data_IF_811867209639
#
_entry.id   IF_811867209639
#
_cell.length_a   1.000
_cell.length_b   1.000
_cell.length_c   1.000
_cell.angle_alpha   90.00
_cell.angle_beta   90.00
_cell.angle_gamma   90.00
#
_symmetry.space_group_name_H-M   'P 1'
#
loop_
_entity.id
_entity.type
_entity.pdbx_description
1 polymer ?
#
# COMPACT_ATOMS: atom_id res chain seq x y z
N UNK A 1 -2.96 36.84 37.95
CA UNK A 1 -3.53 35.57 37.48
C UNK A 1 -5.15 37.14 36.86
N UNK A 2 -4.90 37.43 35.70
CA UNK A 2 -5.71 38.14 35.28
C UNK A 2 -6.75 37.68 33.87
N UNK A 3 -7.76 37.57 34.32
CA UNK A 3 -8.41 36.63 33.76
C UNK A 3 -9.18 37.11 32.13
N UNK A 4 -8.62 36.63 30.93
CA UNK A 4 -8.80 37.09 29.66
C UNK A 4 -9.77 36.51 29.41
N UNK A 5 -11.13 36.11 30.05
CA UNK A 5 -12.57 36.09 29.38
C UNK A 5 -13.42 37.46 29.34
N UNK A 6 -12.59 38.66 29.83
CA UNK A 6 -13.28 40.17 29.75
C UNK A 6 -13.03 40.80 28.44
N UNK A 7 -12.37 40.66 27.91
CA UNK A 7 -11.75 41.17 26.09
C UNK A 7 -12.40 40.77 24.86
N UNK A 8 -13.50 39.76 24.95
CA UNK A 8 -14.22 39.46 23.71
C UNK A 8 -15.36 40.37 23.85
N UNK A 9 -15.20 41.38 23.18
CA UNK A 9 -16.51 42.45 23.18
C UNK A 9 -17.35 41.34 22.50
N UNK A 10 -18.71 41.22 22.45
CA UNK A 10 -20.22 40.94 21.63
C UNK A 10 -20.58 41.11 20.67
N UNK A 11 -20.08 42.73 20.66
CA UNK A 11 -20.94 44.08 19.32
C UNK A 11 -20.17 43.78 18.21
N UNK A 12 -18.93 42.82 18.03
CA UNK A 12 -18.48 42.63 16.68
C UNK A 12 -19.07 41.89 16.13
N UNK A 13 -20.08 40.50 16.57
CA UNK A 13 -21.04 39.66 16.37
C UNK A 13 -22.35 40.43 15.70
N UNK A 14 -22.92 41.24 15.57
CA UNK A 14 -23.83 41.35 15.62
C UNK A 14 -24.52 42.33 13.98
N UNK A 15 -24.31 41.29 13.08
CA UNK A 15 -24.70 41.24 11.84
C UNK A 15 -24.37 40.32 10.49
N UNK A 16 -24.20 38.84 11.18
CA UNK A 16 -24.50 37.82 10.01
C UNK A 16 -25.57 37.08 10.20
N UNK A 17 -26.52 37.10 8.98
CA UNK A 17 -27.34 36.30 8.59
C UNK A 17 -27.07 34.76 9.29
N UNK A 18 -27.89 34.13 9.57
CA UNK A 18 -27.87 33.13 10.38
C UNK A 18 -27.41 31.37 9.33
N UNK A 19 -27.79 32.03 8.20
CA UNK A 19 -27.38 30.91 6.90
C UNK A 19 -25.63 31.02 6.86
N UNK A 20 -25.33 32.24 7.51
CA UNK A 20 -23.43 32.72 7.00
C UNK A 20 -22.80 31.70 7.92
N UNK A 21 -23.36 31.63 9.30
CA UNK A 21 -23.03 30.76 10.21
C UNK A 21 -22.90 29.77 10.08
N UNK A 22 -23.94 28.80 9.90
CA UNK A 22 -23.75 27.49 9.23
C UNK A 22 -23.32 27.28 8.14
N UNK A 23 -22.99 27.84 7.56
CA UNK A 23 -21.97 27.70 6.52
C UNK A 23 -20.52 27.69 6.68
N UNK A 24 -20.26 28.41 7.49
CA UNK A 24 -18.96 28.60 8.30
C UNK A 24 -18.75 27.34 8.98
N UNK A 25 -19.76 26.59 10.18
CA UNK A 25 -19.64 25.59 10.99
C UNK A 25 -19.44 24.57 9.78
N UNK A 26 -20.38 24.45 9.18
CA UNK A 26 -20.25 23.59 7.96
C UNK A 26 -18.74 23.05 6.96
N UNK A 27 -18.38 24.31 7.07
CA UNK A 27 -17.03 24.15 5.95
C UNK A 27 -15.63 23.98 7.44
N UNK A 28 -16.03 24.24 8.63
CA UNK A 28 -15.28 24.18 9.79
C UNK A 28 -15.29 22.09 10.31
N UNK A 29 -16.45 22.04 10.27
CA UNK A 29 -16.67 20.48 9.99
C UNK A 29 -16.41 19.61 9.31
N UNK A 30 -16.28 20.37 8.26
CA UNK A 30 -15.28 19.51 7.07
C UNK A 30 -13.76 20.25 6.77
N UNK A 31 -13.40 20.66 7.46
CA UNK A 31 -11.83 21.20 7.65
C UNK A 31 -11.28 21.77 6.78
N UNK A 32 -12.29 22.56 5.58
CA UNK A 32 -11.74 23.47 4.89
C UNK A 32 -11.31 24.63 5.06
N UNK A 33 -10.35 25.46 4.57
CA UNK A 33 -9.72 26.46 5.10
C UNK A 33 -10.82 27.49 4.67
N UNK A 34 -11.29 28.20 5.89
CA UNK A 34 -12.62 29.47 5.38
C UNK A 34 -12.03 30.74 5.44
N UNK A 35 -10.82 30.86 5.94
CA UNK A 35 -10.09 32.58 5.89
C UNK A 35 -8.84 32.23 5.06
N UNK A 36 -9.05 33.50 4.41
CA UNK A 36 -7.82 34.09 3.57
C UNK A 36 -6.31 34.81 4.41
N UNK A 37 -6.75 34.93 6.08
CA UNK A 37 -5.94 35.16 6.88
C UNK A 37 -5.91 34.48 8.11
N UNK A 38 -4.56 33.82 8.74
CA UNK A 38 -4.28 33.17 10.09
C UNK A 38 -5.73 33.46 10.85
N UNK A 39 -6.26 32.44 11.96
CA UNK A 39 -7.36 32.94 12.99
C UNK A 39 -6.75 33.74 13.66
N UNK A 40 -7.56 35.06 14.31
CA UNK A 40 -7.31 36.05 15.52
C UNK A 40 -6.61 34.82 16.78
N UNK A 41 -5.59 34.84 16.85
CA UNK A 41 -4.97 34.52 18.20
C UNK A 41 -3.92 33.23 18.04
N UNK A 42 -3.45 33.04 17.11
CA UNK A 42 -2.46 31.94 16.44
C UNK A 42 -1.44 33.33 16.77
N UNK A 43 -0.52 33.31 17.49
CA UNK A 43 0.95 33.62 17.64
C UNK A 43 1.79 32.96 16.17
N UNK A 44 2.41 33.58 15.45
CA UNK A 44 3.00 33.30 14.69
C UNK A 44 4.37 32.70 15.15
N UNK A 45 4.74 31.19 14.90
CA UNK A 45 6.07 30.64 15.22
C UNK A 45 6.99 31.41 15.33
N UNK A 46 8.16 31.42 16.24
CA UNK A 46 9.36 32.06 16.95
C UNK A 46 9.89 31.81 15.60
N UNK A 47 11.17 33.31 14.90
CA UNK A 47 11.87 32.84 13.61
C UNK A 47 12.78 32.14 14.00
N UNK A 48 12.95 30.78 14.86
CA UNK A 48 14.06 30.71 14.77
C UNK A 48 13.84 28.51 14.30
N UNK A 49 12.25 28.77 14.78
CA UNK A 49 11.63 27.25 13.76
C UNK A 49 11.47 27.41 12.21
N UNK A 50 10.86 28.80 11.88
CA UNK A 50 10.81 28.87 10.30
C UNK A 50 12.47 28.40 9.60
N UNK A 51 13.26 28.26 10.35
CA UNK A 51 14.56 27.68 9.89
C UNK A 51 15.08 26.42 10.25
N UNK A 52 14.32 25.43 11.17
CA UNK A 52 14.66 24.62 11.92
C UNK A 52 14.13 23.31 11.00
N UNK A 53 15.05 22.28 10.59
CA UNK A 53 14.85 20.94 10.03
C UNK A 53 13.72 20.00 11.02
N UNK A 54 12.55 19.71 9.92
CA UNK A 54 11.41 19.31 10.88
C UNK A 54 11.89 17.93 10.69
N UNK A 55 11.67 16.67 11.10
CA UNK A 55 12.07 15.20 11.30
C UNK A 55 11.19 14.77 9.74
N UNK A 56 9.89 15.41 9.58
CA UNK A 56 9.27 15.27 8.11
C UNK A 56 9.91 15.28 7.19
N UNK A 57 10.56 17.21 7.43
CA UNK A 57 11.66 16.73 5.78
C UNK A 57 12.64 16.34 5.86
N UNK A 58 13.57 16.15 7.13
CA UNK A 58 14.48 15.24 7.06
C UNK A 58 14.22 13.57 6.27
N UNK A 59 13.12 13.31 7.04
CA UNK A 59 12.62 12.43 6.55
C UNK A 59 12.26 11.61 4.80
N UNK A 60 11.85 12.91 4.37
CA UNK A 60 11.33 13.16 2.98
C UNK A 60 12.79 13.31 2.20
N UNK A 61 13.50 13.51 2.32
CA UNK A 61 15.41 13.59 2.05
C UNK A 61 15.98 12.35 2.19
N UNK A 62 15.68 11.66 3.30
CA UNK A 62 16.45 10.32 2.94
C UNK A 62 15.55 9.12 2.20
N UNK A 63 14.35 9.70 1.81
CA UNK A 63 13.51 9.09 0.97
C UNK A 63 13.56 9.08 -0.59
N UNK A 64 14.54 10.48 -0.55
CA UNK A 64 14.51 10.81 -2.04
C UNK A 64 14.81 9.87 -3.14
N UNK A 65 14.41 9.26 -4.43
CA UNK A 65 15.53 8.73 -4.90
C UNK A 65 16.26 9.22 -6.46
N UNK A 66 15.72 10.57 -6.15
CA UNK A 66 16.76 11.73 -7.20
C UNK A 66 18.17 11.71 -6.51
N UNK A 67 18.55 11.17 -5.21
CA UNK A 67 20.61 11.36 -4.50
C UNK A 67 20.82 10.33 -5.45
N UNK A 68 20.01 8.91 -5.73
CA UNK A 68 20.83 7.62 -6.31
C UNK A 68 20.23 7.80 -8.03
N UNK A 69 20.14 9.43 -8.47
CA UNK A 69 20.45 9.18 -10.07
C UNK A 69 18.90 9.18 -11.05
N UNK A 70 17.37 9.13 -9.77
CA UNK A 70 16.20 8.40 -10.42
C UNK A 70 15.66 9.34 -10.64
N UNK A 71 14.87 9.98 -11.35
CA UNK A 71 13.75 10.73 -11.27
C UNK A 71 12.42 10.32 -11.25
N UNK A 72 11.60 10.32 -10.39
CA UNK A 72 10.62 9.92 -9.91
C UNK A 72 9.42 10.87 -10.35
N UNK A 73 8.24 10.49 -11.10
CA UNK A 73 7.66 11.48 -11.69
C UNK A 73 6.14 10.63 -11.33
N UNK A 74 5.07 11.41 -11.27
CA UNK A 74 3.50 11.01 -11.38
C UNK A 74 3.22 11.07 -10.01
N UNK A 75 4.16 11.11 -8.88
CA UNK A 75 3.56 10.98 -7.29
C UNK A 75 2.08 11.66 -6.86
N UNK A 76 1.95 12.11 -7.21
CA UNK A 76 0.89 13.16 -7.24
C UNK A 76 0.11 13.22 -8.56
N UNK A 77 -1.28 13.32 -8.78
CA UNK A 77 -2.50 13.63 -9.68
C UNK A 77 -3.43 14.79 -9.25
N UNK A 78 -4.38 15.43 -9.99
CA UNK A 78 -5.37 15.86 -9.56
C UNK A 78 -6.24 14.61 -9.94
N UNK A 79 -7.59 14.96 -9.27
CA UNK A 79 -8.95 13.74 -8.91
C UNK A 79 -9.21 13.69 -10.84
N UNK A 80 -9.44 14.97 -11.45
CA UNK A 80 -10.26 15.31 -12.68
C UNK A 80 -9.61 16.70 -13.33
N UNK A 81 -9.55 17.06 -14.35
CA UNK A 81 -9.47 18.34 -15.46
C UNK A 81 -10.03 18.94 -14.05
N UNK A 82 -11.11 18.78 -14.05
CA UNK A 82 -12.49 19.89 -13.72
C UNK A 82 -12.13 20.15 -11.58
N UNK A 83 -11.71 19.18 -10.91
CA UNK A 83 -11.15 18.92 -9.97
C UNK A 83 -9.80 18.69 -9.53
N UNK A 84 -9.27 20.19 -9.44
CA UNK A 84 -8.21 20.22 -9.04
C UNK A 84 -7.33 20.11 -7.64
N UNK A 85 -8.10 19.29 -7.19
CA UNK A 85 -7.73 18.76 -5.99
C UNK A 85 -7.10 17.78 -5.90
N UNK A 86 -5.61 17.76 -5.86
CA UNK A 86 -4.29 16.85 -5.48
C UNK A 86 -4.66 15.54 -4.87
N UNK A 87 -3.94 14.59 -5.37
CA UNK A 87 -4.52 12.98 -4.71
C UNK A 87 -2.71 12.46 -4.96
N UNK A 88 -2.59 12.17 -3.85
CA UNK A 88 -1.17 11.09 -3.92
C UNK A 88 -1.42 9.44 -4.43
N UNK A 89 -0.61 9.33 -5.64
CA UNK A 89 -0.98 7.93 -6.23
C UNK A 89 -0.11 6.89 -5.20
N UNK A 90 -0.30 5.87 -5.53
CA UNK A 90 -0.03 4.87 -5.34
C UNK A 90 1.43 4.37 -5.35
N UNK A 91 2.45 4.16 -4.86
CA UNK A 91 3.63 3.71 -5.65
C UNK A 91 3.53 2.73 -6.51
N UNK A 92 3.35 2.21 -6.89
CA UNK A 92 3.15 0.80 -7.85
C UNK A 92 2.71 2.11 -9.59
N UNK A 93 2.43 2.97 -9.21
CA UNK A 93 2.12 4.07 -10.40
C UNK A 93 2.79 5.40 -11.13
N UNK A 94 4.18 5.26 -9.91
CA UNK A 94 5.09 5.83 -10.49
C UNK A 94 5.64 5.59 -11.30
N UNK A 95 6.18 7.02 -12.40
CA UNK A 95 7.16 6.86 -13.12
C UNK A 95 8.79 6.97 -12.69
N UNK A 96 9.26 5.97 -12.73
CA UNK A 96 10.61 5.94 -12.29
C UNK A 96 12.12 6.18 -13.99
N UNK A 97 12.35 7.20 -14.00
CA UNK A 97 13.53 6.96 -15.12
C UNK A 97 15.06 6.81 -14.25
N UNK A 98 15.54 5.84 -14.51
CA UNK A 98 17.26 5.93 -14.11
C UNK A 98 18.35 6.36 -14.88
N UNK A 99 19.15 7.39 -14.20
CA UNK A 99 20.51 7.76 -14.61
C UNK A 99 20.30 9.16 -15.22
N UNK A 100 19.18 9.56 -14.67
CA UNK A 100 18.62 10.90 -15.15
C UNK A 100 19.93 12.04 -15.05
N UNK A 101 20.78 12.24 -13.72
CA UNK A 101 21.63 13.00 -13.44
C UNK A 101 22.82 12.55 -12.39
N UNK A 102 24.19 13.24 -12.15
CA UNK A 102 24.88 12.16 -11.27
C UNK A 102 24.53 11.92 -9.99
N UNK A 103 24.70 11.09 -9.42
CA UNK A 103 24.13 10.66 -8.15
C UNK A 103 25.20 11.46 -7.12
N UNK A 104 24.71 11.55 -5.73
CA UNK A 104 25.27 11.73 -4.81
C UNK A 104 25.59 10.68 -3.71
N UNK A 105 24.82 9.74 -3.61
CA UNK A 105 24.97 8.79 -2.85
C UNK A 105 24.96 7.23 -3.75
N UNK A 106 25.60 6.54 -3.17
CA UNK A 106 25.37 5.10 -4.24
C UNK A 106 24.43 4.37 -3.61
N UNK A 107 23.76 3.22 -4.32
CA UNK A 107 22.52 2.32 -4.24
C UNK A 107 22.21 2.05 -3.01
N UNK A 108 23.51 1.13 -3.14
CA UNK A 108 23.64 0.42 -1.92
C UNK A 108 23.41 1.07 -0.60
N UNK A 109 23.92 2.45 -0.53
CA UNK A 109 24.01 3.36 1.15
C UNK A 109 22.63 3.32 0.69
N UNK A 110 22.16 4.12 0.03
CA UNK A 110 20.44 4.42 0.20
C UNK A 110 19.25 3.03 0.62
N UNK A 111 19.70 2.00 -0.05
CA UNK A 111 18.85 0.97 0.43
C UNK A 111 18.80 0.13 1.66
N UNK A 112 20.18 0.76 2.45
CA UNK A 112 20.27 0.41 3.79
C UNK A 112 19.72 1.27 4.54
N UNK A 113 19.82 2.65 4.00
CA UNK A 113 18.86 3.69 4.69
C UNK A 113 17.32 3.39 4.82
N UNK A 114 16.90 3.07 3.47
CA UNK A 114 15.46 2.06 3.20
C UNK A 114 15.36 1.19 4.58
N UNK A 115 15.97 0.39 4.38
CA UNK A 115 15.85 -0.88 5.32
C UNK A 115 15.57 -0.47 6.68
N UNK A 116 16.74 0.35 7.42
CA UNK A 116 16.74 0.83 8.77
C UNK A 116 15.37 1.57 8.19
N UNK A 117 15.13 2.27 8.07
CA UNK A 117 13.86 3.40 7.86
C UNK A 117 12.83 2.64 8.18
N UNK A 118 12.53 1.16 7.51
CA UNK A 118 11.61 0.02 7.86
C UNK A 118 11.49 -0.65 8.41
N UNK A 119 12.54 -0.89 9.10
CA UNK A 119 13.01 -1.55 10.52
C UNK A 119 13.00 -1.32 11.67
N UNK A 120 12.97 0.32 11.84
CA UNK A 120 12.90 1.49 13.34
C UNK A 120 11.95 1.10 13.71
N UNK A 121 11.77 1.26 14.86
CA UNK A 121 10.95 0.88 16.07
C UNK A 121 11.27 2.14 16.69
N UNK A 122 10.11 3.40 16.89
CA UNK A 122 10.09 4.22 17.62
C UNK A 122 10.36 4.13 19.60
N UNK A 123 11.35 4.28 19.58
CA UNK A 123 12.13 4.16 21.04
C UNK A 123 10.71 5.33 22.07
N UNK A 124 9.94 4.78 23.24
CA UNK A 124 9.78 5.85 24.26
C UNK A 124 11.11 6.88 24.65
N UNK A 125 10.09 7.70 25.48
CA UNK A 125 11.10 9.21 26.14
C UNK A 125 11.79 8.30 26.85
N UNK A 126 11.59 7.22 27.47
CA UNK A 126 12.87 6.25 28.69
C UNK A 126 13.55 5.16 27.70
N UNK A 127 14.11 5.57 26.38
CA UNK A 127 14.80 4.45 25.99
C UNK A 127 14.05 3.04 25.35
N UNK A 128 13.45 2.84 26.64
CA UNK A 128 12.42 1.42 26.25
C UNK A 128 11.48 1.04 24.79
N UNK A 129 12.14 -0.04 24.08
CA UNK A 129 11.68 -0.38 22.89
C UNK A 129 10.54 -1.49 23.63
N UNK A 130 8.91 -1.39 23.14
CA UNK A 130 8.01 -2.68 23.83
C UNK A 130 8.48 -3.56 22.70
N UNK A 131 8.76 -4.95 23.17
CA UNK A 131 8.80 -5.82 22.38
C UNK A 131 7.95 -5.73 21.16
N UNK A 132 6.69 -6.00 21.69
CA UNK A 132 5.41 -5.92 20.19
C UNK A 132 4.82 -4.68 19.68
N UNK A 133 6.10 -3.78 19.71
CA UNK A 133 5.70 -2.22 18.89
C UNK A 133 5.80 -3.26 17.14
N UNK A 134 4.80 -2.58 16.74
CA UNK A 134 4.31 -2.96 15.38
C UNK A 134 3.66 -4.24 14.99
N UNK A 135 3.76 -5.14 15.52
CA UNK A 135 3.12 -6.19 15.23
C UNK A 135 1.63 -6.73 15.66
N UNK A 136 1.19 -6.02 16.95
CA UNK A 136 -0.14 -6.13 17.31
C UNK A 136 -1.43 -5.36 16.12
N UNK A 137 -1.69 -5.77 15.87
CA UNK A 137 -3.06 -5.43 15.37
C UNK A 137 -4.73 -5.45 15.60
N UNK A 138 -5.26 -4.59 15.63
CA UNK A 138 -6.55 -4.58 16.24
C UNK A 138 -7.88 -5.77 15.29
N UNK A 139 -8.07 -6.50 15.66
CA UNK A 139 -9.23 -7.29 14.88
C UNK A 139 -9.66 -6.45 14.64
N UNK A 140 -10.59 -5.32 15.08
CA UNK A 140 -12.08 -4.70 14.66
C UNK A 140 -11.80 -3.97 14.05
N UNK A 141 -10.53 -3.11 13.52
CA UNK A 141 -10.88 -1.93 12.59
C UNK A 141 -9.19 -2.38 11.69
N UNK A 142 -7.80 -3.16 12.00
CA UNK A 142 -7.17 -3.53 11.46
C UNK A 142 -6.15 -2.42 11.70
N UNK A 143 -5.72 -1.50 12.08
CA UNK A 143 -4.96 -0.44 12.91
C UNK A 143 -4.00 -1.15 13.81
N UNK A 144 -3.06 -0.46 13.99
CA UNK A 144 -1.79 -0.53 15.19
C UNK A 144 -2.23 -0.55 16.42
N UNK A 145 -2.07 -1.63 17.34
CA UNK A 145 -2.26 -1.35 18.66
C UNK A 145 -1.15 -0.18 19.43
N UNK A 146 -1.40 0.71 20.37
CA UNK A 146 -0.75 1.76 20.69
C UNK A 146 -0.41 1.20 22.16
N UNK A 147 1.55 1.21 22.86
CA UNK A 147 1.61 1.00 24.09
C UNK A 147 1.41 2.16 25.35
N UNK A 148 0.55 2.02 26.33
CA UNK A 148 -0.03 2.51 26.87
C UNK A 148 0.55 2.58 28.48
N UNK A 149 1.25 2.88 29.68
CA UNK A 149 1.03 2.87 31.10
C UNK A 149 0.02 3.45 31.60
N UNK A 150 -0.85 3.12 32.24
CA UNK A 150 -1.78 3.67 33.33
C UNK A 150 -1.16 3.55 34.67
N UNK A 151 -0.47 5.14 34.68
CA UNK A 151 0.37 5.40 36.33
C UNK A 151 -1.04 6.01 37.42
N UNK A 152 -1.81 6.41 36.82
CA UNK A 152 -3.02 7.08 37.98
C UNK A 152 -4.01 6.37 38.97
N UNK A 153 -3.66 4.79 39.01
CA UNK A 153 -4.06 3.86 39.22
C UNK A 153 -2.95 2.99 41.01
N UNK A 154 -3.30 2.79 41.54
CA UNK A 154 -2.91 1.80 42.93
C UNK A 154 -2.14 1.50 42.48
N UNK A 155 -2.26 0.17 41.52
CA UNK A 155 -1.47 -0.69 40.81
C UNK A 155 -1.49 -0.33 39.43
N UNK A 156 -0.32 0.44 39.00
CA UNK A 156 0.05 0.88 37.75
C UNK A 156 -0.13 -0.65 37.01
N UNK A 157 -0.69 -0.42 35.60
CA UNK A 157 -0.76 -1.50 34.62
C UNK A 157 0.06 -1.05 33.41
N UNK A 158 0.60 -1.61 32.28
CA UNK A 158 0.99 -1.59 30.68
C UNK A 158 0.04 -2.79 30.10
N UNK A 159 -0.74 -1.92 28.91
CA UNK A 159 -1.86 -2.60 28.13
C UNK A 159 -1.53 -2.09 26.47
N UNK A 160 -1.83 -2.33 26.14
CA UNK A 160 -2.44 -1.94 24.64
C UNK A 160 -3.49 -1.82 24.07
N UNK A 161 -3.90 -0.75 23.49
CA UNK A 161 -4.91 -0.05 23.41
C UNK A 161 -5.27 0.07 21.80
N UNK A 162 -6.47 0.45 21.15
CA UNK A 162 -6.60 0.31 19.70
C UNK A 162 -6.08 1.72 19.19
N UNK A 163 -5.03 1.79 18.32
CA UNK A 163 -4.31 3.41 18.11
C UNK A 163 -5.55 3.95 17.29
N UNK A 164 -6.38 3.67 16.56
CA UNK A 164 -7.77 4.25 16.19
C UNK A 164 -8.45 5.06 16.75
N UNK A 165 -9.16 3.66 17.81
CA UNK A 165 -9.86 4.65 18.78
C UNK A 165 -9.31 5.68 19.73
N UNK A 166 -8.05 5.35 20.12
CA UNK A 166 -7.26 6.43 20.52
C UNK A 166 -6.96 7.80 20.43
N UNK A 167 -6.94 8.13 19.06
CA UNK A 167 -6.58 9.08 18.44
C UNK A 167 -8.05 9.79 17.67
N UNK A 168 -9.24 8.73 17.07
CA UNK A 168 -10.18 9.19 16.32
C UNK A 168 -11.12 9.22 17.23
N UNK A 169 -11.32 8.17 17.79
CA UNK A 169 -13.00 7.78 18.98
C UNK A 169 -13.28 6.90 18.29
N UNK A 170 -14.85 7.11 17.53
CA UNK A 170 -15.43 6.01 17.38
C UNK A 170 -15.34 5.63 16.18
N UNK A 171 -14.45 5.61 15.77
CA UNK A 171 -13.73 4.78 14.36
C UNK A 171 -13.21 3.48 14.80
N UNK A 172 -13.85 3.06 15.78
CA UNK A 172 -13.28 1.39 16.62
C UNK A 172 -13.72 1.83 18.32
N UNK A 173 -13.60 0.54 18.70
CA UNK A 173 -14.20 0.02 20.20
C UNK A 173 -13.42 0.12 21.09
N UNK A 174 -13.36 0.76 22.22
CA UNK A 174 -12.85 0.67 23.56
C UNK A 174 -12.16 -0.90 23.90
N UNK A 175 -11.22 -1.07 23.08
CA UNK A 175 -10.78 -2.21 24.05
C UNK A 175 -9.04 -2.20 23.76
N UNK A 176 -8.47 -3.16 24.88
CA UNK A 176 -7.13 -2.91 25.08
C UNK A 176 -6.76 -4.53 25.58
N UNK A 177 -6.29 -4.99 25.22
CA UNK A 177 -5.12 -6.21 25.76
C UNK A 177 -3.95 -5.60 27.20
N UNK A 178 -4.10 -6.39 28.17
CA UNK A 178 -2.65 -6.06 29.28
C UNK A 178 -1.80 -6.96 28.78
N UNK A 179 -0.54 -6.10 29.00
CA UNK A 179 0.69 -6.74 28.65
C UNK A 179 1.03 -8.21 29.08
N UNK A 180 0.81 -7.97 30.78
CA UNK A 180 0.76 -9.38 31.87
C UNK A 180 -0.11 -10.58 31.49
N UNK A 181 -0.78 -10.59 30.13
CA UNK A 181 -1.61 -11.26 29.81
C UNK A 181 -1.23 -12.17 28.47
N UNK A 182 -0.92 -10.56 27.39
CA UNK A 182 -0.33 -10.85 26.17
C UNK A 182 0.86 -11.86 26.68
N UNK A 183 1.90 -11.14 27.13
CA UNK A 183 2.97 -11.27 26.67
C UNK A 183 3.12 -13.23 27.45
N UNK A 184 3.07 -13.78 28.07
CA UNK A 184 2.73 -15.37 28.63
C UNK A 184 1.93 -16.20 27.40
N UNK A 185 1.45 -15.18 26.88
CA UNK A 185 0.54 -16.15 25.82
C UNK A 185 0.97 -16.16 24.66
N UNK A 186 1.82 -15.06 24.11
CA UNK A 186 2.54 -15.15 22.87
C UNK A 186 3.49 -16.09 23.19
N UNK A 187 4.43 -16.25 24.51
CA UNK A 187 5.31 -16.82 24.88
C UNK A 187 4.90 -17.96 25.02
N UNK A 188 4.03 -18.88 25.39
CA UNK A 188 3.49 -20.33 25.77
C UNK A 188 3.43 -20.90 24.07
N UNK A 189 2.71 -19.75 23.06
CA UNK A 189 2.67 -20.23 21.99
C UNK A 189 3.42 -20.37 20.84
N UNK A 190 4.64 -19.44 21.39
CA UNK A 190 5.83 -20.03 20.84
C UNK A 190 7.10 -20.61 21.05
N UNK A 191 6.77 -21.14 22.18
CA UNK A 191 7.40 -22.41 22.82
C UNK A 191 6.90 -23.96 22.36
N UNK A 192 5.34 -23.64 21.88
CA UNK A 192 4.46 -24.60 21.59
C UNK A 192 5.50 -25.28 20.19
N UNK A 193 5.24 -23.90 19.24
CA UNK A 193 5.62 -23.80 17.70
C UNK A 193 6.87 -24.56 18.17
N UNK A 194 7.64 -23.59 18.65
CA UNK A 194 9.18 -24.34 18.74
C UNK A 194 9.40 -26.03 18.69
N UNK A 195 8.51 -26.34 19.85
CA UNK A 195 8.56 -27.88 20.06
C UNK A 195 7.51 -28.49 19.24
N UNK A 196 7.05 -28.22 18.50
CA UNK A 196 6.25 -28.90 17.32
C UNK A 196 7.56 -29.37 16.01
N UNK A 197 8.31 -27.75 15.86
CA UNK A 197 8.95 -28.17 14.50
C UNK A 197 9.89 -29.11 15.08
N UNK A 198 10.66 -29.08 16.31
CA UNK A 198 11.46 -29.97 16.71
C UNK A 198 10.86 -31.19 16.78
N UNK A 199 9.84 -31.66 16.71
CA UNK A 199 9.62 -32.92 16.52
C UNK A 199 9.20 -33.31 15.15
N UNK A 200 8.81 -32.26 14.13
CA UNK A 200 8.19 -32.96 12.78
C UNK A 200 8.23 -31.85 11.88
N UNK A 201 9.42 -31.24 11.81
CA UNK A 201 10.22 -30.07 10.73
C UNK A 201 9.57 -30.10 9.62
N UNK A 202 9.65 -31.46 9.37
CA UNK A 202 9.13 -31.96 7.59
C UNK A 202 7.44 -31.43 7.33
N UNK A 203 6.91 -31.89 8.59
CA UNK A 203 5.51 -31.82 8.50
C UNK A 203 4.80 -30.41 8.59
N UNK A 204 5.45 -29.42 9.43
CA UNK A 204 4.89 -28.07 9.42
C UNK A 204 5.97 -27.62 8.72
N UNK A 205 7.14 -27.57 7.91
CA UNK A 205 7.21 -27.13 6.67
C UNK A 205 6.34 -27.40 5.53
N UNK A 206 5.95 -28.40 5.67
CA UNK A 206 4.67 -28.96 4.42
C UNK A 206 3.32 -27.85 4.56
N UNK A 207 2.94 -28.02 6.04
CA UNK A 207 1.72 -27.10 6.63
C UNK A 207 2.20 -25.53 6.12
N UNK A 208 3.20 -25.09 6.47
CA UNK A 208 3.77 -23.69 5.99
C UNK A 208 3.54 -23.28 4.74
N UNK A 209 4.10 -24.27 4.50
CA UNK A 209 4.15 -24.24 2.32
C UNK A 209 3.05 -24.69 1.96
N UNK A 210 2.10 -25.02 2.72
CA UNK A 210 0.94 -24.47 1.96
C UNK A 210 0.54 -23.13 1.90
N UNK A 211 0.29 -22.77 1.10
CA UNK A 211 0.07 -21.39 1.10
C UNK A 211 -1.27 -21.17 1.50
N UNK A 212 -1.77 -19.87 2.06
CA UNK A 212 -3.53 -19.66 1.86
C UNK A 212 -3.58 -19.71 0.11
N UNK A 213 -4.13 -21.10 -0.01
CA UNK A 213 -4.01 -21.25 -1.82
C UNK A 213 -4.89 -21.23 -2.42
N UNK A 214 -6.46 -20.69 -1.78
CA UNK A 214 -7.36 -20.59 -2.59
C UNK A 214 -7.55 -19.52 -3.16
N UNK A 215 -6.89 -18.35 -2.61
CA UNK A 215 -6.40 -17.24 -4.04
C UNK A 215 -5.45 -17.41 -4.76
N UNK A 216 -4.58 -18.02 -4.28
CA UNK A 216 -3.30 -18.10 -6.03
C UNK A 216 -3.50 -19.40 -6.71
N UNK A 217 -4.48 -20.38 -6.53
CA UNK A 217 -4.78 -21.41 -6.83
C UNK A 217 -5.55 -20.75 -8.11
N UNK A 218 -6.68 -19.91 -7.43
CA UNK A 218 -7.85 -19.82 -8.37
C UNK A 218 -7.16 -18.98 -9.08
N UNK A 219 -6.54 -18.25 -9.15
CA UNK A 219 -5.70 -17.14 -10.30
C UNK A 219 -4.99 -17.97 -11.01
N UNK A 220 -4.21 -19.28 -10.61
CA UNK A 220 -3.21 -20.59 -11.22
C UNK A 220 -4.12 -20.63 -12.37
N UNK A 221 -5.43 -21.24 -11.60
CA UNK A 221 -6.31 -22.11 -12.30
C UNK A 221 -7.12 -21.16 -13.51
N UNK A 222 -7.20 -19.96 -13.38
CA UNK A 222 -7.94 -19.05 -14.50
C UNK A 222 -6.75 -18.27 -15.58
N UNK A 223 -5.32 -19.09 -15.05
CA UNK A 223 -4.84 -18.24 -15.80
C UNK A 223 -4.31 -19.68 -16.91
N UNK A 224 -4.14 -20.58 -16.68
CA UNK A 224 -3.88 -22.03 -17.47
C UNK A 224 -5.49 -22.43 -18.21
N UNK A 225 -6.35 -21.93 -17.30
CA UNK A 225 -7.67 -21.79 -18.39
C UNK A 225 -8.09 -21.00 -19.39
N UNK A 226 -7.22 -19.84 -19.69
CA UNK A 226 -7.22 -18.46 -20.26
C UNK A 226 -6.32 -18.90 -21.51
N UNK A 227 -5.02 -19.31 -20.61
CA UNK A 227 -4.17 -20.30 -22.17
C UNK A 227 -4.67 -21.26 -22.82
N UNK A 228 -5.33 -22.27 -22.19
CA UNK A 228 -6.01 -23.26 -23.15
C UNK A 228 -7.56 -22.87 -23.97
N UNK A 229 -8.16 -21.58 -23.57
CA UNK A 229 -9.21 -20.77 -24.55
C UNK A 229 -8.55 -19.99 -25.88
N UNK A 230 -6.96 -19.15 -25.90
CA UNK A 230 -6.50 -18.87 -26.17
C UNK A 230 -5.43 -19.32 -27.27
N UNK A 231 -5.40 -20.92 -27.45
CA UNK A 231 -4.32 -22.10 -27.87
C UNK A 231 -5.59 -22.70 -28.64
N UNK A 232 -6.85 -22.85 -28.63
CA UNK A 232 -8.36 -23.63 -28.91
C UNK A 232 -8.36 -22.45 -30.65
N UNK A 233 -8.35 -21.50 -29.59
CA UNK A 233 -8.92 -20.18 -30.61
C UNK A 233 -7.64 -19.86 -31.94
N UNK A 234 -6.27 -20.19 -31.70
CA UNK A 234 -5.20 -20.12 -32.20
C UNK A 234 -5.24 -21.31 -33.50
N UNK A 235 -5.40 -22.16 -32.98
CA UNK A 235 -6.26 -23.55 -33.86
C UNK A 235 -7.27 -23.88 -34.85
N UNK A 236 -8.68 -23.01 -33.99
CA UNK A 236 -9.32 -22.43 -35.08
C UNK A 236 -9.05 -21.80 -36.35
N UNK A 237 -8.45 -20.61 -36.22
CA UNK A 237 -7.90 -19.85 -36.91
C UNK A 237 -6.86 -20.47 -38.40
N UNK A 238 -6.30 -21.39 -37.53
CA UNK A 238 -5.20 -21.72 -38.47
C UNK A 238 -5.90 -23.21 -39.57
N UNK A 239 -7.40 -23.26 -38.70
CA UNK A 239 -8.05 -24.21 -39.77
C UNK A 239 -8.83 -23.11 -40.86
N UNK A 240 -8.92 -21.86 -40.35
CA UNK A 240 -9.95 -21.20 -41.03
C UNK A 240 -9.28 -20.86 -42.49
N UNK A 241 -7.90 -20.66 -41.77
CA UNK A 241 -6.98 -19.87 -42.82
C UNK A 241 -6.82 -20.65 -43.96
N UNK A 242 -6.77 -22.29 -43.81
CA UNK A 242 -6.59 -23.41 -44.84
C UNK A 242 -7.91 -23.04 -45.21
N UNK A 243 -8.70 -23.42 -44.96
CA UNK A 243 -10.59 -23.19 -45.34
C UNK A 243 -10.23 -22.04 -46.69
N UNK A 244 -9.82 -21.37 -46.17
CA UNK A 244 -10.09 -19.58 -47.04
C UNK A 244 -8.65 -19.69 -48.10
N UNK A 245 -7.88 -20.29 -47.59
CA UNK A 245 -6.70 -20.30 -49.03
C UNK A 245 -7.23 -21.65 -49.95
N UNK A 246 -8.24 -22.59 -49.43
CA UNK A 246 -9.15 -23.76 -50.81
C UNK A 246 -10.22 -22.89 -50.90
N UNK A 247 -10.87 -21.39 -51.05
CA UNK A 247 -12.09 -21.42 -51.56
C UNK A 247 -11.16 -19.90 -52.51
N UNK A 248 -10.13 -19.82 -52.26
CA UNK A 248 -9.45 -18.55 -53.36
C UNK A 248 -8.67 -19.48 -54.51
N UNK A 249 -8.59 -20.60 -53.98
CA UNK A 249 -7.51 -21.79 -55.30
C UNK A 249 -9.13 -22.12 -56.34
N UNK A 250 -10.29 -21.98 -55.54
CA UNK A 250 -11.55 -22.52 -56.58
C UNK A 250 -12.15 -21.59 -57.05
N UNK A 251 -11.60 -20.19 -56.91
CA UNK A 251 -12.27 -19.05 -57.16
C UNK A 251 -13.48 -18.84 -56.61
N UNK A 252 -13.69 -19.06 -56.17
CA UNK A 252 -15.44 -18.60 -55.36
C UNK A 252 -15.58 -17.29 -54.78
N UNK A 253 -13.80 -16.92 -54.45
CA UNK A 253 -13.85 -15.27 -53.53
C UNK A 253 -12.90 -14.71 -54.42
N UNK A 254 -13.15 -13.19 -53.94
CA UNK A 254 -12.71 -12.68 -54.57
C UNK A 254 -11.42 -11.65 -53.74
N UNK A 255 -10.47 -11.57 -54.94
CA UNK A 255 -8.68 -10.60 -53.94
C UNK A 255 -8.94 -10.46 -53.18
N UNK A 256 -10.07 -9.21 -53.35
CA UNK A 256 -10.06 -7.96 -52.35
C UNK A 256 -10.52 -8.93 -50.95
N UNK A 257 -11.62 -9.48 -50.88
CA UNK A 257 -12.03 -10.22 -49.39
C UNK A 257 -11.23 -11.53 -48.93
N UNK A 258 -10.08 -12.23 -49.46
CA UNK A 258 -9.05 -13.11 -49.41
C UNK A 258 -8.22 -11.85 -48.46
N UNK A 259 -7.77 -10.75 -49.01
CA UNK A 259 -6.89 -9.79 -48.58
C UNK A 259 -7.56 -9.44 -47.31
N UNK A 260 -8.38 -8.96 -47.14
CA UNK A 260 -8.67 -8.42 -45.88
C UNK A 260 -9.55 -9.36 -44.63
N UNK A 261 -9.73 -10.91 -44.92
CA UNK A 261 -9.95 -11.97 -43.96
C UNK A 261 -8.64 -12.50 -43.65
N UNK A 262 -7.81 -12.42 -44.55
CA UNK A 262 -6.04 -12.92 -44.44
C UNK A 262 -5.59 -11.84 -43.53
N UNK A 263 -5.73 -10.71 -43.40
CA UNK A 263 -4.68 -9.84 -42.82
C UNK A 263 -5.65 -9.60 -41.21
N UNK A 264 -7.00 -10.04 -41.30
CA UNK A 264 -7.76 -10.23 -40.21
C UNK A 264 -7.20 -11.35 -39.19
N UNK A 265 -7.26 -12.43 -39.82
CA UNK A 265 -6.81 -13.46 -38.77
C UNK A 265 -5.38 -13.38 -38.63
N UNK A 266 -4.55 -12.97 -39.52
CA UNK A 266 -3.07 -12.84 -39.15
C UNK A 266 -3.00 -11.84 -37.96
N UNK A 267 -3.50 -11.03 -38.12
CA UNK A 267 -3.31 -10.28 -36.40
C UNK A 267 -4.14 -10.79 -35.45
N UNK A 268 -5.23 -11.60 -35.38
CA UNK A 268 -6.00 -12.14 -34.28
C UNK A 268 -4.62 -13.58 -34.08
N UNK A 269 -3.90 -14.09 -35.25
CA UNK A 269 -2.68 -15.34 -34.40
C UNK A 269 -2.24 -14.24 -33.38
N UNK A 270 -1.17 -13.31 -34.26
CA UNK A 270 -0.54 -12.60 -33.73
C UNK A 270 -0.78 -12.26 -32.18
N UNK A 271 -1.73 -11.67 -32.40
CA UNK A 271 -2.35 -10.91 -30.85
C UNK A 271 -2.31 -12.25 -29.82
N UNK A 272 -2.99 -13.50 -30.09
CA UNK A 272 -3.10 -14.78 -29.38
C UNK A 272 -1.83 -15.21 -29.36
N UNK A 273 -1.23 -15.42 -30.35
CA UNK A 273 0.88 -15.86 -29.77
C UNK A 273 1.39 -15.07 -28.45
N UNK A 274 0.77 -13.75 -28.62
CA UNK A 274 1.84 -12.97 -27.95
C UNK A 274 1.51 -12.86 -26.42
N UNK A 275 -0.09 -13.39 -26.79
CA UNK A 275 -1.08 -13.54 -25.16
C UNK A 275 -0.27 -14.71 -24.46
N UNK A 276 -0.58 -15.87 -25.06
CA UNK A 276 0.30 -17.29 -24.81
C UNK A 276 1.48 -17.18 -24.16
N UNK A 277 2.47 -16.21 -25.22
CA UNK A 277 3.99 -16.11 -24.31
C UNK A 277 3.87 -15.77 -23.07
N UNK A 278 2.90 -14.22 -22.64
CA UNK A 278 2.94 -13.76 -21.71
C UNK A 278 2.20 -14.33 -20.39
N UNK A 279 1.13 -15.32 -20.63
CA UNK A 279 0.50 -16.73 -19.90
C UNK A 279 1.88 -17.52 -19.26
N UNK A 280 2.49 -17.69 -20.43
CA UNK A 280 3.47 -18.99 -20.05
C UNK A 280 4.52 -18.55 -19.06
N UNK A 281 5.29 -17.10 -19.62
CA UNK A 281 6.34 -16.42 -18.70
C UNK A 281 5.25 -16.31 -17.13
N UNK A 282 4.29 -16.08 -16.89
CA UNK A 282 3.56 -16.14 -15.81
C UNK A 282 3.58 -17.36 -14.88
N UNK A 283 3.30 -17.96 -15.74
CA UNK A 283 2.98 -19.91 -15.20
C UNK A 283 4.47 -20.44 -14.66
N UNK A 284 5.55 -19.95 -15.70
CA UNK A 284 6.66 -20.39 -15.35
C UNK A 284 7.03 -19.75 -14.42
N UNK A 285 6.99 -18.45 -14.29
CA UNK A 285 7.74 -17.58 -12.81
C UNK A 285 6.95 -18.10 -11.48
N UNK A 286 5.49 -18.20 -11.62
CA UNK A 286 5.46 -19.09 -10.19
C UNK A 286 5.37 -20.08 -9.96
N UNK A 287 6.18 -21.15 -11.10
CA UNK A 287 6.63 -22.54 -11.00
C UNK A 287 7.83 -22.35 -10.00
N UNK A 288 8.64 -21.82 -10.55
CA UNK A 288 10.40 -21.26 -10.19
C UNK A 288 10.10 -20.56 -8.52
N UNK A 289 9.11 -19.85 -8.76
CA UNK A 289 8.74 -18.91 -6.88
C UNK A 289 8.25 -20.02 -5.95
N UNK A 290 7.48 -21.25 -6.77
CA UNK A 290 7.10 -22.52 -5.64
C UNK A 290 9.22 -23.34 -5.40
N UNK A 291 9.45 -23.54 -6.31
CA UNK A 291 10.71 -24.24 -6.47
C UNK A 291 12.31 -23.60 -5.51
N UNK A 292 11.62 -22.80 -6.10
CA UNK A 292 12.87 -22.11 -4.98
C UNK A 292 13.09 -21.58 -3.64
N UNK A 293 11.09 -21.66 -3.12
CA UNK A 293 11.18 -21.66 -1.91
C UNK A 293 11.15 -22.80 -1.07
N UNK A 294 11.08 -24.18 -2.01
CA UNK A 294 11.72 -25.88 -1.47
C UNK A 294 12.96 -25.69 -1.69
N UNK A 295 13.76 -24.95 -2.58
CA UNK A 295 15.53 -25.64 -2.23
C UNK A 295 16.21 -24.32 -1.23
N UNK A 296 15.34 -23.01 -0.91
CA UNK A 296 16.02 -22.29 0.31
C UNK A 296 16.05 -23.20 1.18
N UNK A 297 15.29 -24.15 1.41
CA UNK A 297 15.02 -24.72 2.86
C UNK A 297 16.21 -26.24 3.01
N UNK A 298 17.11 -26.06 1.87
CA UNK A 298 17.94 -27.34 2.35
C UNK A 298 19.59 -26.57 2.78
N UNK A 299 19.57 -25.72 2.98
CA UNK A 299 20.86 -24.84 3.67
C UNK A 299 20.34 -24.27 4.85
#
# INVERSE_FOLDING_TARGET
>A
MLSWKKWIAPHWFGSFRRKVKSAFKAKFAKGQRIFAYVPIGCRKDPEGKAYAWTIAQVKSILKDETYIENSVHYRETNISYKNKKRIRKDPSEWIRVEGTHEAIISKDVFDRVQEQIATHRRSMKNQTTQIFSRPLKCAGCGWSMRFRTKRQIKKPYRHYDCSRYGQLGNQCSAHYVRYDVLYPYVLSRLQFWIKAVHQNEKAIAAHLLKPSNSGQEAKHRRAAAEKKRAEKRLAELDSLIARIYEDRTAEVMTARNFSMLSQKFQQEQKALETKILALNTQLEAAREQTETLKNGLFW
#
